data_IF_668236356929
#
_entry.id   IF_668236356929
#
_cell.length_a   1.000
_cell.length_b   1.000
_cell.length_c   1.000
_cell.angle_alpha   90.00
_cell.angle_beta   90.00
_cell.angle_gamma   90.00
#
_symmetry.space_group_name_H-M   'P 1'
#
loop_
_entity.id
_entity.type
_entity.pdbx_description
1 polymer ?
#
# COMPACT_ATOMS: atom_id res chain seq x y z
N UNK A 1 30.03 8.48 21.54
CA UNK A 1 30.82 8.12 20.60
C UNK A 1 31.69 7.08 20.66
N UNK A 2 31.49 6.05 19.19
CA UNK A 2 31.66 4.74 19.29
C UNK A 2 31.29 3.64 20.58
N UNK A 3 30.80 2.22 19.81
CA UNK A 3 31.50 0.80 19.46
C UNK A 3 30.72 0.08 19.07
N UNK A 4 31.68 -0.15 18.42
CA UNK A 4 30.71 -1.40 17.53
C UNK A 4 31.38 -3.01 17.47
N UNK A 5 30.55 -3.73 17.39
CA UNK A 5 30.01 -5.23 17.90
C UNK A 5 30.65 -5.77 18.71
N UNK A 6 29.92 -6.88 18.77
CA UNK A 6 30.65 -8.33 19.41
C UNK A 6 30.31 -8.29 21.22
N UNK A 7 30.33 -10.14 21.08
CA UNK A 7 30.33 -10.92 22.30
C UNK A 7 28.95 -11.02 23.01
N UNK A 8 27.91 -12.18 23.16
CA UNK A 8 27.04 -12.79 24.09
C UNK A 8 26.85 -14.53 23.60
N UNK A 9 27.93 -14.83 24.33
CA UNK A 9 27.87 -16.58 24.46
C UNK A 9 27.98 -17.04 26.18
N UNK A 10 27.29 -17.81 26.26
CA UNK A 10 27.30 -18.21 27.79
C UNK A 10 26.42 -17.42 28.75
N UNK A 11 25.38 -18.53 29.69
CA UNK A 11 24.98 -19.38 30.65
C UNK A 11 24.33 -18.32 31.57
N UNK A 12 23.18 -19.22 31.86
CA UNK A 12 22.62 -19.35 33.41
C UNK A 12 23.16 -19.15 34.58
N UNK A 13 22.34 -18.63 35.14
CA UNK A 13 22.15 -19.02 36.93
C UNK A 13 21.44 -17.64 37.18
N UNK A 14 20.17 -17.94 37.81
CA UNK A 14 19.70 -17.97 38.63
C UNK A 14 17.95 -18.26 39.10
N UNK A 15 17.54 -19.23 39.24
CA UNK A 15 16.40 -19.89 39.58
C UNK A 15 16.15 -19.40 41.08
N UNK A 16 14.80 -19.73 40.98
CA UNK A 16 13.80 -19.85 42.45
C UNK A 16 13.54 -18.28 42.94
N UNK A 17 11.56 -18.56 43.43
CA UNK A 17 10.65 -18.55 43.92
C UNK A 17 9.82 -17.03 43.90
N UNK A 18 9.31 -17.27 43.74
CA UNK A 18 7.31 -16.88 43.94
C UNK A 18 6.45 -18.04 43.46
N UNK A 19 5.94 -18.86 43.80
CA UNK A 19 4.82 -19.27 43.39
C UNK A 19 3.48 -18.85 44.33
N UNK A 20 2.38 -18.05 43.49
CA UNK A 20 0.76 -17.92 44.14
C UNK A 20 0.33 -17.93 42.83
N UNK A 21 -0.90 -19.00 43.00
CA UNK A 21 -1.82 -19.28 42.25
C UNK A 21 -2.71 -18.02 42.43
N UNK A 22 -3.80 -17.52 41.26
CA UNK A 22 -4.95 -17.37 41.44
C UNK A 22 -5.55 -17.62 40.08
N UNK A 23 -6.75 -17.99 40.18
CA UNK A 23 -7.52 -18.28 39.01
C UNK A 23 -8.57 -17.55 39.09
N UNK A 24 -9.12 -16.83 37.77
CA UNK A 24 -10.38 -16.39 37.83
C UNK A 24 -11.00 -16.27 36.07
N UNK A 25 -11.52 -17.08 36.00
CA UNK A 25 -12.36 -17.08 35.13
C UNK A 25 -13.42 -15.81 34.64
N UNK A 26 -12.72 -14.98 33.58
CA UNK A 26 -13.87 -13.97 33.19
C UNK A 26 -14.87 -14.21 31.74
N UNK A 27 -15.82 -14.76 31.77
CA UNK A 27 -16.71 -15.30 31.39
C UNK A 27 -17.10 -13.89 30.63
N UNK A 28 -17.48 -13.56 29.31
CA UNK A 28 -17.66 -12.15 28.55
C UNK A 28 -18.71 -12.15 27.56
N UNK A 29 -19.67 -12.88 27.66
CA UNK A 29 -21.26 -12.52 27.10
C UNK A 29 -20.72 -12.00 25.55
N UNK A 30 -21.05 -13.10 24.86
CA UNK A 30 -21.36 -12.66 23.19
C UNK A 30 -22.95 -12.06 23.03
N UNK A 31 -22.52 -10.66 22.45
CA UNK A 31 -24.25 -10.12 22.01
C UNK A 31 -23.70 -10.51 20.69
N UNK A 32 -24.81 -10.62 19.99
CA UNK A 32 -24.77 -10.91 18.49
C UNK A 32 -25.23 -9.38 17.68
N UNK A 33 -24.55 -9.30 17.20
CA UNK A 33 -24.91 -7.89 15.85
C UNK A 33 -25.74 -8.49 14.39
N UNK A 34 -27.25 -8.19 14.48
CA UNK A 34 -27.94 -8.62 13.21
C UNK A 34 -28.01 -8.14 12.94
N UNK A 35 -27.25 -7.66 11.85
CA UNK A 35 -27.58 -6.85 10.58
C UNK A 35 -28.54 -6.56 9.65
N UNK A 36 -29.73 -6.23 9.86
CA UNK A 36 -30.66 -6.20 8.82
C UNK A 36 -30.47 -5.34 7.10
N UNK A 37 -30.21 -5.76 6.10
CA UNK A 37 -30.46 -5.30 5.28
C UNK A 37 -31.95 -4.61 4.77
N UNK A 38 -32.25 -3.51 5.15
CA UNK A 38 -33.39 -2.61 4.60
C UNK A 38 -32.56 -2.96 2.88
N UNK A 39 -33.47 -3.63 1.90
CA UNK A 39 -34.14 -3.61 0.77
C UNK A 39 -35.50 -2.73 0.52
N UNK A 40 -34.76 -1.33 -0.43
CA UNK A 40 -35.45 -0.20 -0.96
C UNK A 40 -35.84 -0.61 -2.64
N UNK A 41 -36.90 -0.67 -2.97
CA UNK A 41 -37.51 -0.74 -4.27
C UNK A 41 -37.52 0.76 -4.28
N UNK A 42 -36.93 1.09 -5.43
CA UNK A 42 -37.16 2.23 -6.34
C UNK A 42 -38.09 1.22 -8.00
N UNK A 43 -39.18 1.84 -7.87
CA UNK A 43 -40.13 1.64 -9.16
C UNK A 43 -39.52 2.41 -10.43
N UNK A 44 -39.63 1.90 -11.71
CA UNK A 44 -39.19 2.49 -12.79
C UNK A 44 -40.83 3.09 -13.32
N UNK A 45 -40.41 4.13 -13.89
CA UNK A 45 -41.37 4.67 -14.91
C UNK A 45 -40.88 5.41 -16.00
N UNK A 46 -40.97 5.03 -17.01
CA UNK A 46 -40.37 5.56 -18.58
C UNK A 46 -41.02 6.40 -19.03
N UNK A 47 -40.61 7.44 -19.80
CA UNK A 47 -41.20 8.11 -20.91
C UNK A 47 -39.93 8.56 -21.59
N UNK A 48 -39.73 8.58 -23.14
CA UNK A 48 -38.70 9.16 -23.69
C UNK A 48 -38.58 10.18 -24.21
N UNK A 49 -37.59 10.38 -25.21
CA UNK A 49 -37.14 11.29 -26.23
C UNK A 49 -35.65 11.98 -26.51
N UNK A 50 -34.49 11.48 -27.04
CA UNK A 50 -33.83 11.90 -28.02
C UNK A 50 -32.92 12.92 -28.25
N UNK A 51 -31.98 13.15 -27.96
CA UNK A 51 -30.87 13.39 -28.96
C UNK A 51 -29.39 13.64 -28.66
N UNK A 52 -28.42 12.66 -29.27
CA UNK A 52 -27.10 13.11 -29.84
C UNK A 52 -26.38 13.81 -28.80
N UNK A 53 -25.41 13.34 -28.48
CA UNK A 53 -23.79 13.86 -27.85
C UNK A 53 -23.10 12.40 -27.65
N UNK A 54 -22.23 12.37 -29.10
CA UNK A 54 -20.97 11.02 -28.74
C UNK A 54 -20.05 11.17 -28.06
N UNK A 55 -20.09 11.72 -26.73
CA UNK A 55 -18.73 11.73 -25.96
C UNK A 55 -18.36 10.34 -25.63
N UNK A 56 -17.60 9.66 -25.45
CA UNK A 56 -17.04 8.31 -25.24
C UNK A 56 -16.38 8.64 -23.86
N UNK A 57 -17.59 8.69 -22.60
CA UNK A 57 -16.76 8.17 -21.47
C UNK A 57 -16.98 6.94 -21.33
N UNK A 58 -15.92 6.03 -21.07
CA UNK A 58 -15.60 5.11 -20.62
C UNK A 58 -15.60 4.79 -18.83
N UNK A 59 -16.97 5.12 -18.55
CA UNK A 59 -17.88 5.34 -17.49
C UNK A 59 -17.65 3.63 -16.97
N UNK A 60 -16.81 2.71 -16.53
CA UNK A 60 -17.03 1.71 -15.79
C UNK A 60 -17.20 2.15 -14.43
N UNK A 61 -17.67 2.65 -13.50
CA UNK A 61 -18.10 2.97 -12.24
C UNK A 61 -17.25 1.64 -11.43
N UNK A 62 -16.35 1.54 -11.45
CA UNK A 62 -15.28 1.14 -10.52
C UNK A 62 -16.27 1.51 -9.09
N UNK A 63 -16.06 0.62 -8.23
CA UNK A 63 -16.50 0.91 -6.90
C UNK A 63 -15.60 1.80 -6.08
N UNK A 64 -16.15 3.25 -5.87
CA UNK A 64 -15.50 3.87 -5.28
C UNK A 64 -15.21 3.65 -3.85
N UNK A 65 -13.58 3.72 -3.49
CA UNK A 65 -13.02 3.73 -2.07
C UNK A 65 -13.80 4.65 -1.36
N UNK A 66 -14.38 4.72 -0.52
CA UNK A 66 -14.52 6.01 0.83
C UNK A 66 -13.21 6.34 1.40
N UNK A 67 -13.65 7.41 1.70
CA UNK A 67 -12.66 8.92 2.49
C UNK A 67 -11.34 9.12 1.39
N UNK A 68 -11.68 8.77 0.26
CA UNK A 68 -10.67 9.81 -1.21
C UNK A 68 -10.52 10.83 -0.87
N UNK A 69 -9.62 11.05 -0.99
CA UNK A 69 -9.29 12.85 -1.24
C UNK A 69 -9.87 13.21 -2.28
N UNK A 70 -10.44 14.62 -1.79
CA UNK A 70 -11.38 15.49 -3.00
C UNK A 70 -10.64 15.71 -4.31
N UNK A 71 -11.61 15.74 -5.30
CA UNK A 71 -10.85 16.34 -6.65
C UNK A 71 -9.95 17.16 -6.74
N UNK A 72 -10.24 18.68 -5.75
CA UNK A 72 -9.71 20.20 -5.46
C UNK A 72 -7.84 19.64 -5.03
N UNK A 73 -8.30 18.18 -4.52
CA UNK A 73 -6.38 18.01 -3.96
C UNK A 73 -5.67 16.90 -4.46
N UNK A 74 -6.04 16.52 -5.19
CA UNK A 74 -5.74 15.27 -6.36
C UNK A 74 -5.05 15.67 -7.61
N UNK A 75 -5.61 17.61 -8.22
CA UNK A 75 -4.76 17.96 -9.33
C UNK A 75 -5.22 17.85 -10.26
N UNK A 76 -4.52 18.07 -11.62
CA UNK A 76 -5.32 18.07 -13.11
C UNK A 76 -4.21 16.56 -13.84
N UNK A 77 -5.23 15.15 -14.21
CA UNK A 77 -4.41 14.33 -15.00
C UNK A 77 -4.22 14.51 -15.95
N UNK A 78 -3.19 14.24 -16.83
CA UNK A 78 -2.52 14.49 -18.08
C UNK A 78 -2.62 12.85 -19.25
N UNK A 79 -2.99 12.85 -20.26
CA UNK A 79 -3.49 11.86 -21.02
C UNK A 79 -1.87 11.20 -21.26
N UNK A 80 -0.93 11.89 -21.26
CA UNK A 80 0.64 11.05 -21.56
C UNK A 80 1.47 11.72 -20.84
N UNK A 81 2.83 11.12 -20.54
CA UNK A 81 3.85 11.55 -19.79
C UNK A 81 4.40 12.96 -20.39
N UNK A 82 4.55 13.18 -22.00
CA UNK A 82 4.97 14.68 -22.37
C UNK A 82 4.37 15.67 -21.93
N UNK A 83 2.53 15.48 -22.12
CA UNK A 83 1.68 16.24 -21.42
C UNK A 83 2.08 16.82 -19.84
N UNK A 84 2.01 16.05 -18.87
CA UNK A 84 2.67 16.12 -17.79
C UNK A 84 3.73 16.31 -17.88
N UNK A 85 4.94 16.87 -18.73
CA UNK A 85 6.46 17.07 -18.29
C UNK A 85 6.19 18.49 -18.61
N UNK A 86 5.00 18.86 -19.38
CA UNK A 86 4.80 19.93 -20.39
C UNK A 86 4.30 21.15 -19.27
N UNK A 87 3.18 20.35 -18.76
CA UNK A 87 2.32 21.23 -17.47
C UNK A 87 3.68 21.45 -16.12
N UNK A 88 4.72 20.57 -15.72
CA UNK A 88 5.23 20.88 -14.77
C UNK A 88 6.32 21.89 -14.90
N UNK A 89 6.86 21.40 -16.54
CA UNK A 89 7.92 21.96 -17.00
C UNK A 89 7.94 24.25 -17.40
N UNK A 90 6.70 24.08 -17.71
CA UNK A 90 5.95 25.17 -17.79
C UNK A 90 5.91 26.29 -15.71
N UNK A 91 5.81 25.54 -14.78
CA UNK A 91 5.98 25.86 -13.51
C UNK A 91 7.28 25.72 -12.72
N UNK A 92 8.21 24.89 -12.99
CA UNK A 92 9.21 24.48 -12.35
C UNK A 92 10.54 24.22 -12.86
N UNK A 93 11.77 24.29 -12.48
CA UNK A 93 13.34 24.31 -12.52
C UNK A 93 13.79 22.81 -12.55
N UNK A 94 14.30 21.81 -13.42
CA UNK A 94 14.44 20.56 -13.69
C UNK A 94 14.98 20.23 -12.42
N UNK A 95 15.07 18.82 -12.30
CA UNK A 95 15.64 18.07 -11.17
C UNK A 95 16.66 17.74 -11.00
N UNK A 96 17.30 17.96 -10.14
CA UNK A 96 18.83 18.10 -10.13
C UNK A 96 19.28 16.76 -9.43
N UNK A 97 18.62 16.16 -9.00
CA UNK A 97 19.06 15.06 -7.90
C UNK A 97 17.56 13.79 -8.08
N UNK A 98 17.99 12.54 -8.27
CA UNK A 98 16.59 11.82 -7.68
C UNK A 98 17.37 11.05 -6.75
N UNK A 99 16.23 10.99 -6.03
CA UNK A 99 16.42 10.03 -4.65
C UNK A 99 15.22 8.80 -4.73
N UNK A 100 15.84 8.03 -4.17
CA UNK A 100 15.49 6.47 -4.65
C UNK A 100 14.48 5.43 -3.06
N UNK A 101 13.86 5.14 -3.16
CA UNK A 101 13.05 4.60 -2.31
C UNK A 101 12.11 3.40 -2.22
N UNK A 102 11.77 2.49 -1.48
CA UNK A 102 10.90 1.44 -1.64
C UNK A 102 9.88 1.37 -0.81
N UNK A 103 8.39 0.80 -1.55
CA UNK A 103 7.01 0.87 -0.81
C UNK A 103 6.63 -0.32 -1.34
N UNK A 104 5.71 -1.10 -0.31
CA UNK A 104 5.53 -2.49 -0.07
C UNK A 104 4.31 -2.66 0.59
N UNK A 105 3.13 -2.65 -0.39
CA UNK A 105 1.85 -2.49 0.01
C UNK A 105 1.59 -4.10 0.30
N UNK A 106 1.17 -4.13 1.66
CA UNK A 106 0.88 -5.47 2.04
C UNK A 106 -0.64 -5.99 2.40
N UNK A 107 -0.98 -7.17 1.61
CA UNK A 107 -2.05 -7.21 1.80
C UNK A 107 -2.46 -8.64 2.38
N UNK A 108 -3.85 -9.22 2.91
CA UNK A 108 -4.28 -10.63 2.97
C UNK A 108 -5.50 -10.67 2.20
N UNK A 109 -5.81 -12.37 1.60
CA UNK A 109 -7.16 -12.95 1.50
C UNK A 109 -7.37 -13.91 2.40
N UNK A 110 -7.75 -13.67 3.42
CA UNK A 110 -8.41 -14.47 4.23
C UNK A 110 -9.78 -14.83 3.89
N UNK A 111 -10.02 -16.50 3.92
CA UNK A 111 -10.79 -17.31 3.33
C UNK A 111 -11.72 -17.85 4.77
N UNK A 112 -12.83 -17.31 4.86
CA UNK A 112 -13.55 -17.73 6.33
C UNK A 112 -14.25 -19.13 6.34
N UNK A 113 -13.62 -19.37 6.52
CA UNK A 113 -14.10 -21.36 6.57
C UNK A 113 -15.69 -21.81 6.85
N UNK A 114 -16.29 -21.18 7.24
CA UNK A 114 -17.94 -21.68 7.38
C UNK A 114 -18.67 -21.23 6.31
N UNK A 115 -18.08 -20.00 5.67
CA UNK A 115 -19.05 -19.76 4.63
C UNK A 115 -17.99 -19.39 3.55
N UNK A 116 -16.92 -20.20 2.74
CA UNK A 116 -16.39 -20.00 2.15
C UNK A 116 -16.07 -18.69 1.65
N UNK A 117 -16.62 -17.68 1.95
CA UNK A 117 -16.74 -15.80 1.66
C UNK A 117 -14.88 -15.58 2.17
N UNK A 118 -14.90 -14.92 1.44
CA UNK A 118 -13.15 -14.44 0.81
C UNK A 118 -13.11 -12.77 1.04
N UNK A 119 -12.56 -12.46 2.06
CA UNK A 119 -12.45 -10.66 2.13
C UNK A 119 -10.87 -10.50 2.02
N UNK A 120 -10.72 -9.29 1.91
CA UNK A 120 -9.14 -8.98 1.63
C UNK A 120 -9.12 -7.56 2.58
N UNK A 121 -8.07 -8.02 3.66
CA UNK A 121 -7.32 -6.88 4.41
C UNK A 121 -6.01 -6.04 4.02
N UNK A 122 -6.36 -4.68 4.49
CA UNK A 122 -4.48 -4.20 3.87
C UNK A 122 -3.88 -3.88 5.25
N UNK A 123 -2.84 -4.53 5.70
CA UNK A 123 -1.83 -4.00 6.51
C UNK A 123 -1.19 -2.18 6.15
N UNK A 124 -1.31 -1.16 7.27
CA UNK A 124 -1.05 0.10 6.81
C UNK A 124 -0.34 0.21 8.04
N UNK A 125 0.49 1.40 8.22
CA UNK A 125 1.31 1.96 9.57
C UNK A 125 0.95 3.39 9.76
N UNK A 126 0.74 3.68 10.72
CA UNK A 126 0.65 5.36 11.26
C UNK A 126 1.82 5.66 11.75
N UNK A 127 2.56 6.86 10.81
CA UNK A 127 4.30 7.32 11.07
C UNK A 127 3.88 7.72 12.15
N UNK A 128 4.75 7.58 13.15
CA UNK A 128 5.35 8.44 14.23
C UNK A 128 6.16 9.56 14.07
N UNK A 129 6.98 9.22 13.50
CA UNK A 129 8.00 10.28 12.91
C UNK A 129 8.40 10.42 11.74
N UNK A 130 9.30 11.90 11.56
CA UNK A 130 9.84 11.89 9.70
C UNK A 130 8.80 12.30 9.15
N UNK A 131 9.47 12.43 7.89
CA UNK A 131 8.79 12.51 6.78
C UNK A 131 6.75 11.88 6.59
N UNK A 132 5.68 12.21 6.81
CA UNK A 132 4.35 12.23 6.78
C UNK A 132 4.13 11.87 8.20
N UNK A 133 4.28 12.25 9.04
CA UNK A 133 4.07 11.99 10.58
C UNK A 133 2.15 12.20 10.79
N UNK A 134 1.95 11.13 11.45
CA UNK A 134 0.42 11.59 11.90
C UNK A 134 -0.24 11.12 10.54
N UNK A 135 0.52 10.46 9.28
CA UNK A 135 -0.71 9.72 8.14
C UNK A 135 -0.18 8.28 7.94
N UNK A 136 -1.01 7.62 7.51
CA UNK A 136 -0.87 5.84 7.66
C UNK A 136 -0.47 6.18 6.34
N UNK A 137 0.50 5.11 6.26
CA UNK A 137 1.08 4.44 5.25
C UNK A 137 1.61 2.88 4.54
N UNK A 138 1.87 3.07 3.21
CA UNK A 138 2.19 1.09 3.53
C UNK A 138 3.73 1.50 3.82
N UNK A 139 4.88 -0.01 3.59
CA UNK A 139 6.09 0.31 4.33
C UNK A 139 7.10 0.62 3.59
N UNK A 140 8.17 0.84 4.12
CA UNK A 140 9.62 1.44 3.01
C UNK A 140 10.31 2.40 3.24
N UNK A 141 11.21 2.20 2.65
CA UNK A 141 12.39 3.36 3.16
C UNK A 141 13.66 3.60 1.99
N UNK A 142 14.33 4.51 2.48
CA UNK A 142 15.73 4.68 2.03
C UNK A 142 16.68 3.57 1.85
N UNK A 143 17.82 3.68 0.60
CA UNK A 143 18.88 2.59 0.41
C UNK A 143 19.86 2.93 1.38
N UNK A 144 20.46 2.24 2.31
CA UNK A 144 21.29 1.87 3.12
C UNK A 144 22.95 3.24 2.70
N UNK A 145 22.99 3.50 1.38
CA UNK A 145 23.91 3.96 0.90
C UNK A 145 23.77 5.29 0.72
N UNK A 146 22.66 5.67 0.85
CA UNK A 146 22.09 7.09 0.08
C UNK A 146 23.28 8.35 0.50
N UNK A 147 23.74 7.89 1.98
CA UNK A 147 24.49 9.24 2.43
C UNK A 147 25.76 8.98 2.84
N UNK A 148 26.42 7.80 2.49
CA UNK A 148 28.00 7.39 2.75
C UNK A 148 28.56 6.98 1.51
N UNK A 149 28.42 7.33 0.07
CA UNK A 149 29.01 7.03 -0.47
C UNK A 149 29.78 5.79 -0.80
N UNK A 150 29.73 4.80 -0.01
CA UNK A 150 30.44 3.45 -0.22
C UNK A 150 29.91 2.52 -1.30
N UNK A 151 30.97 1.57 -1.92
CA UNK A 151 30.79 1.05 -3.55
C UNK A 151 29.78 -0.35 -3.25
N UNK A 152 28.81 -0.80 -1.79
CA UNK A 152 28.41 -1.93 -2.21
C UNK A 152 26.92 -1.24 -1.25
N UNK A 153 25.93 -0.88 -2.67
CA UNK A 153 24.76 -0.18 -2.39
C UNK A 153 23.76 -1.82 -2.67
N UNK A 154 22.96 -2.12 -1.76
CA UNK A 154 21.99 -2.96 -1.19
C UNK A 154 21.09 -3.03 -2.91
N UNK A 155 20.62 -3.81 -3.52
CA UNK A 155 19.47 -3.90 -4.22
C UNK A 155 18.24 -3.25 -3.87
N UNK A 156 17.03 -3.08 -5.24
CA UNK A 156 16.37 -2.59 -4.75
C UNK A 156 15.06 -3.55 -3.63
N UNK A 157 15.49 -4.77 -3.90
CA UNK A 157 14.84 -5.62 -3.21
C UNK A 157 15.19 -6.28 -1.58
N UNK A 158 16.74 -5.77 -1.70
CA UNK A 158 17.01 -6.07 -0.38
C UNK A 158 16.65 -5.11 0.46
N UNK A 159 16.52 -3.79 0.25
CA UNK A 159 16.12 -2.52 0.85
C UNK A 159 14.53 -2.73 0.96
N UNK A 160 13.70 -3.40 -0.21
CA UNK A 160 12.24 -3.41 0.51
C UNK A 160 11.72 -4.37 1.61
N UNK A 161 13.25 -5.76 1.47
CA UNK A 161 12.74 -6.55 2.40
C UNK A 161 12.98 -6.15 3.94
N UNK A 162 14.27 -5.71 4.05
CA UNK A 162 14.59 -5.06 5.17
C UNK A 162 14.20 -3.71 5.65
N UNK A 163 13.31 -2.80 5.36
CA UNK A 163 12.60 -1.89 5.51
C UNK A 163 10.95 -2.67 5.94
N UNK A 164 10.55 -3.29 4.89
CA UNK A 164 9.56 -4.34 5.78
C UNK A 164 9.94 -5.02 6.83
N UNK A 165 10.71 -5.44 6.95
CA UNK A 165 11.31 -6.31 8.11
C UNK A 165 11.24 -5.29 9.58
N UNK A 166 11.81 -4.42 9.40
CA UNK A 166 11.87 -2.98 10.52
C UNK A 166 11.22 -2.45 10.96
N UNK A 167 10.17 -2.17 9.67
CA UNK A 167 8.18 -2.09 9.98
C UNK A 167 7.61 -2.39 10.31
N UNK A 168 7.80 -3.94 10.40
CA UNK A 168 6.58 -5.07 10.70
C UNK A 168 7.16 -5.95 11.34
N UNK A 169 8.73 -6.55 11.26
CA UNK A 169 8.34 -7.68 11.68
C UNK A 169 8.19 -8.78 10.48
N UNK A 170 8.07 -8.68 9.41
CA UNK A 170 7.28 -9.81 8.39
C UNK A 170 8.61 -9.46 7.40
N UNK A 171 8.65 -10.87 7.50
CA UNK A 171 10.58 -11.59 6.75
C UNK A 171 9.91 -12.08 5.13
N UNK A 172 10.11 -11.48 4.31
CA UNK A 172 9.90 -11.85 2.61
C UNK A 172 11.15 -12.39 2.22
N UNK A 173 11.31 -13.40 1.20
CA UNK A 173 12.62 -14.27 0.84
C UNK A 173 12.35 -13.07 -0.54
N UNK A 174 13.43 -12.75 -0.80
CA UNK A 174 13.91 -11.81 -2.07
C UNK A 174 13.49 -12.02 -3.42
N UNK A 175 12.98 -13.68 -3.70
CA UNK A 175 12.78 -13.98 -4.92
C UNK A 175 11.09 -14.09 -4.70
N UNK A 176 10.47 -13.65 -3.68
CA UNK A 176 9.26 -13.50 -3.91
C UNK A 176 8.85 -12.36 -3.73
N UNK A 177 9.70 -11.04 -3.18
CA UNK A 177 9.88 -9.88 -3.16
C UNK A 177 10.22 -8.99 -4.94
N UNK A 178 10.99 -9.88 -5.82
CA UNK A 178 11.08 -9.72 -6.69
C UNK A 178 9.80 -9.87 -7.53
N UNK A 179 9.18 -10.90 -7.58
CA UNK A 179 8.08 -11.31 -8.16
C UNK A 179 6.80 -10.40 -7.84
N UNK A 180 7.04 -9.65 -6.64
CA UNK A 180 5.75 -8.88 -6.52
C UNK A 180 6.00 -7.40 -6.26
N UNK A 181 6.60 -7.28 -7.85
CA UNK A 181 7.08 -6.04 -8.42
C UNK A 181 5.73 -5.02 -8.85
N UNK A 182 5.39 -3.96 -8.48
CA UNK A 182 4.14 -3.50 -9.28
C UNK A 182 4.39 -2.33 -10.24
N UNK A 183 5.74 -1.28 -10.12
CA UNK A 183 5.85 -0.61 -10.92
C UNK A 183 6.72 0.37 -10.25
N UNK A 184 6.75 1.77 -10.59
CA UNK A 184 7.35 2.80 -9.89
C UNK A 184 6.38 3.88 -9.53
N UNK A 185 6.36 5.00 -8.75
CA UNK A 185 5.87 6.40 -8.52
C UNK A 185 7.03 7.66 -8.51
N UNK A 186 6.91 8.69 -9.46
CA UNK A 186 7.66 9.55 -9.31
C UNK A 186 7.13 10.37 -8.89
N UNK A 187 8.09 11.83 -7.61
CA UNK A 187 7.01 12.57 -7.17
C UNK A 187 7.93 13.74 -7.05
N UNK A 188 7.60 14.91 -7.46
CA UNK A 188 8.13 16.46 -7.34
C UNK A 188 7.80 17.44 -6.55
N UNK A 189 8.54 17.94 -6.24
CA UNK A 189 7.69 19.49 -5.11
C UNK A 189 7.97 20.69 -5.95
N UNK A 190 7.13 21.64 -5.86
CA UNK A 190 7.68 23.26 -6.31
C UNK A 190 8.69 23.66 -5.64
N UNK A 191 9.13 23.28 -4.23
CA UNK A 191 9.82 23.89 -2.84
C UNK A 191 11.23 23.17 -2.93
N UNK A 192 10.76 21.62 -3.91
CA UNK A 192 12.14 20.73 -4.04
C UNK A 192 12.60 20.38 -5.10
N UNK A 193 14.01 20.38 -5.60
CA UNK A 193 14.63 20.52 -6.91
C UNK A 193 15.01 18.97 -7.27
N UNK A 194 14.59 18.04 -6.06
CA UNK A 194 14.87 16.40 -6.30
C UNK A 194 13.56 15.67 -6.54
N UNK A 195 14.47 14.74 -7.26
CA UNK A 195 12.80 14.02 -7.57
C UNK A 195 12.97 12.39 -6.73
N UNK A 196 11.80 12.40 -6.14
CA UNK A 196 11.92 11.19 -5.27
C UNK A 196 10.90 9.99 -6.24
N UNK A 197 11.96 8.95 -6.72
CA UNK A 197 11.36 7.32 -7.10
C UNK A 197 11.57 7.11 -6.12
N UNK A 198 10.22 6.09 -6.52
CA UNK A 198 9.69 4.92 -5.39
C UNK A 198 9.10 3.57 -6.09
N UNK A 199 10.04 2.51 -5.79
CA UNK A 199 9.95 1.35 -6.36
C UNK A 199 8.75 0.75 -5.79
N UNK A 200 7.89 0.37 -5.95
CA UNK A 200 6.29 -0.34 -6.21
C UNK A 200 6.42 -1.87 -5.98
N UNK A 201 5.80 -2.37 -4.40
CA UNK A 201 5.77 -4.30 -4.45
C UNK A 201 4.37 -4.14 -3.85
N UNK A 202 3.65 -5.07 -4.22
CA UNK A 202 2.43 -5.80 -3.86
C UNK A 202 2.38 -7.04 -3.42
N UNK A 203 2.07 -7.74 -1.81
CA UNK A 203 2.12 -8.86 -1.35
C UNK A 203 0.75 -9.24 -0.83
N UNK A 204 0.54 -10.87 -1.33
CA UNK A 204 -0.65 -11.15 -0.70
C UNK A 204 0.02 -11.98 0.40
N UNK A 205 -0.02 -12.13 1.49
CA UNK A 205 0.52 -12.67 2.23
C UNK A 205 -0.11 -14.37 2.71
N UNK A 206 -1.37 -14.59 1.94
CA UNK A 206 -2.11 -16.26 2.07
C UNK A 206 -1.29 -16.51 0.89
N UNK A 207 -1.14 -15.90 -0.10
CA UNK A 207 -0.32 -16.47 -1.41
C UNK A 207 0.88 -16.03 -1.19
N UNK A 208 1.54 -15.40 -0.32
CA UNK A 208 2.88 -15.29 0.24
C UNK A 208 3.93 -16.46 0.97
N UNK A 209 4.68 -17.01 0.91
CA UNK A 209 5.02 -18.47 1.66
C UNK A 209 5.15 -19.65 1.02
N UNK A 210 5.86 -19.78 0.20
CA UNK A 210 5.81 -21.09 -0.56
C UNK A 210 5.07 -22.45 -0.01
N UNK A 211 4.05 -22.68 0.32
CA UNK A 211 3.74 -24.16 0.78
C UNK A 211 1.72 -23.89 0.41
N UNK A 212 1.27 -24.68 -0.19
CA UNK A 212 0.14 -25.54 -0.06
C UNK A 212 -0.03 -25.75 1.74
N UNK A 213 -0.53 -24.75 2.44
CA UNK A 213 -0.65 -25.42 4.06
C UNK A 213 -0.29 -24.05 4.70
N UNK A 214 0.72 -23.11 4.21
CA UNK A 214 1.36 -22.05 5.17
C UNK A 214 0.29 -20.86 5.65
N UNK A 215 -0.57 -21.60 6.78
CA UNK A 215 -0.42 -20.93 8.08
C UNK A 215 0.48 -20.46 8.54
N UNK A 216 1.49 -19.61 7.81
CA UNK A 216 3.05 -19.50 8.90
C UNK A 216 2.16 -17.93 9.93
N UNK A 217 1.75 -18.73 10.80
CA UNK A 217 2.08 -17.30 11.44
C UNK A 217 2.91 -16.78 11.89
N UNK A 218 2.32 -15.19 11.55
CA UNK A 218 3.47 -14.27 11.25
C UNK A 218 2.90 -13.47 12.63
N UNK A 219 3.61 -12.74 13.09
CA UNK A 219 3.42 -11.53 14.30
C UNK A 219 3.87 -10.40 13.59
N UNK A 220 2.97 -9.48 13.48
CA UNK A 220 3.47 -8.15 13.13
C UNK A 220 3.90 -7.05 14.61
N UNK A 221 4.94 -6.71 14.61
CA UNK A 221 5.29 -5.64 15.60
C UNK A 221 5.16 -4.35 15.10
N UNK A 222 4.92 -3.39 15.66
CA UNK A 222 5.54 -1.69 15.63
C UNK A 222 6.87 -1.64 15.71
N UNK A 223 7.20 -0.68 15.63
CA UNK A 223 8.83 0.13 16.28
C UNK A 223 8.67 1.18 16.42
N UNK A 224 9.39 2.40 16.95
CA UNK A 224 9.50 3.81 17.02
C UNK A 224 9.47 4.42 15.54
N UNK A 225 9.27 3.87 14.39
CA UNK A 225 9.11 5.10 13.81
C UNK A 225 7.55 4.53 13.17
N UNK A 226 6.69 3.80 13.29
CA UNK A 226 5.71 3.08 12.53
C UNK A 226 4.74 2.13 13.14
N UNK A 227 3.36 2.40 13.76
CA UNK A 227 2.54 0.98 14.05
C UNK A 227 1.93 1.29 12.73
N UNK A 228 1.92 -0.77 12.97
CA UNK A 228 1.38 -1.11 11.87
C UNK A 228 -0.43 -1.73 12.41
N UNK A 229 -1.22 -0.95 11.39
CA UNK A 229 -2.10 -1.97 11.82
C UNK A 229 -3.17 -2.38 10.61
N UNK A 230 -4.05 -3.75 10.76
CA UNK A 230 -5.04 -3.99 9.73
C UNK A 230 -6.13 -3.37 9.86
N UNK A 231 -6.42 -3.05 8.14
CA UNK A 231 -7.96 -2.70 7.79
C UNK A 231 -8.50 -3.52 7.53
N UNK A 232 -9.61 -4.45 8.06
CA UNK A 232 -10.37 -5.94 7.85
C UNK A 232 -11.15 -5.76 6.04
N UNK A 233 -10.74 -4.66 5.71
CA UNK A 233 -11.37 -4.36 4.59
C UNK A 233 -10.78 -3.29 3.38
N UNK A 234 -10.54 -3.34 2.30
CA UNK A 234 -10.20 -2.64 1.40
C UNK A 234 -11.10 -0.97 1.62
N UNK A 235 -12.35 -1.09 2.01
CA UNK A 235 -13.43 0.12 2.43
C UNK A 235 -13.01 0.97 3.11
N UNK A 236 -11.87 0.08 4.19
CA UNK A 236 -11.91 0.94 5.60
C UNK A 236 -10.66 2.11 5.09
N UNK A 237 -9.55 2.14 4.44
CA UNK A 237 -8.57 2.38 4.10
C UNK A 237 -8.56 4.02 4.44
N UNK A 238 -8.23 4.76 4.77
CA UNK A 238 -8.40 6.16 5.61
C UNK A 238 -7.68 6.91 4.65
N UNK A 239 -8.01 7.07 3.28
CA UNK A 239 -7.35 7.74 2.34
C UNK A 239 -7.22 8.63 2.20
N UNK A 240 -8.35 10.09 3.24
CA UNK A 240 -7.93 11.28 3.77
C UNK A 240 -7.29 11.62 4.62
N UNK A 241 -6.26 10.33 5.30
CA UNK A 241 -5.50 10.22 6.38
C UNK A 241 -3.93 9.76 5.68
N UNK A 242 -4.19 9.84 4.13
CA UNK A 242 -2.83 9.11 4.17
C UNK A 242 -2.47 10.54 2.90
N UNK A 243 -0.82 9.98 2.03
CA UNK A 243 -0.69 11.24 0.94
C UNK A 243 -2.13 10.97 -0.51
N UNK A 244 -1.64 12.33 -0.36
CA UNK A 244 -3.13 12.37 -1.95
C UNK A 244 -3.08 11.66 -3.33
N UNK A 245 -1.47 11.17 -3.69
CA UNK A 245 -1.75 10.35 -4.77
C UNK A 245 -1.67 8.82 -4.19
N UNK A 246 -2.09 8.23 -2.94
CA UNK A 246 -2.79 7.23 -2.40
C UNK A 246 -3.89 6.80 -2.98
N UNK A 247 -4.96 8.03 -2.76
CA UNK A 247 -6.59 8.14 -3.53
C UNK A 247 -6.38 8.04 -4.80
N UNK A 248 -5.59 7.50 -5.92
CA UNK A 248 -5.11 7.39 -7.18
C UNK A 248 -4.33 5.91 -7.43
N UNK A 249 -3.54 5.46 -7.26
CA UNK A 249 -2.74 4.48 -7.53
C UNK A 249 -2.96 3.23 -6.64
N UNK A 250 -2.81 3.64 -5.02
CA UNK A 250 -3.26 2.59 -4.47
C UNK A 250 -4.98 2.30 -4.46
N UNK A 251 -5.57 2.92 -4.84
CA UNK A 251 -7.00 2.71 -5.55
C UNK A 251 -7.17 1.82 -6.21
N UNK A 252 -6.33 1.94 -7.78
CA UNK A 252 -6.75 1.32 -8.80
C UNK A 252 -5.93 -0.39 -8.34
N UNK A 253 -4.65 -0.14 -7.67
CA UNK A 253 -4.39 -1.69 -7.62
C UNK A 253 -5.23 -2.61 -6.42
N UNK A 254 -6.02 -1.53 -5.14
CA UNK A 254 -6.97 -2.47 -4.80
C UNK A 254 -7.60 -2.78 -5.33
N UNK A 255 -8.39 -2.16 -6.52
CA UNK A 255 -9.95 -2.33 -7.49
C UNK A 255 -9.62 -3.71 -8.29
N UNK A 256 -7.94 -3.90 -8.74
CA UNK A 256 -7.66 -4.92 -9.73
C UNK A 256 -7.37 -6.66 -8.39
N UNK A 257 -6.40 -6.16 -7.62
CA UNK A 257 -6.92 -6.83 -6.35
C UNK A 257 -7.91 -7.73 -5.66
N UNK A 258 -8.94 -6.67 -5.86
CA UNK A 258 -10.53 -7.28 -5.30
C UNK A 258 -10.74 -8.01 -6.77
N UNK A 259 -11.08 -7.23 -7.69
CA UNK A 259 -11.82 -7.86 -9.18
C UNK A 259 -10.76 -9.65 -9.57
N UNK A 260 -9.51 -9.65 -9.19
CA UNK A 260 -9.04 -11.10 -8.89
C UNK A 260 -8.92 -12.02 -8.28
N UNK A 261 -9.24 -11.69 -6.85
CA UNK A 261 -9.83 -12.61 -5.95
C UNK A 261 -11.47 -12.79 -6.06
N UNK A 262 -12.20 -12.08 -6.75
CA UNK A 262 -13.70 -12.43 -7.37
C UNK A 262 -14.06 -13.20 -8.38
N UNK A 263 -12.85 -13.52 -9.61
CA UNK A 263 -12.59 -14.32 -10.54
C UNK A 263 -11.43 -15.42 -10.24
N UNK A 264 -11.88 -16.34 -9.93
CA UNK A 264 -11.11 -17.50 -9.62
C UNK A 264 -10.70 -18.33 -10.88
N UNK A 265 -11.67 -18.14 -11.87
CA UNK A 265 -11.90 -19.05 -12.89
C UNK A 265 -10.83 -18.82 -14.30
N UNK A 266 -10.01 -17.34 -14.06
CA UNK A 266 -9.32 -17.04 -14.91
C UNK A 266 -7.59 -17.99 -14.78
N UNK A 267 -7.12 -19.37 -15.11
CA UNK A 267 -5.82 -20.12 -15.68
C UNK A 267 -5.53 -19.40 -14.39
N UNK A 268 -5.10 -20.31 -13.05
CA UNK A 268 -4.07 -20.49 -11.80
C UNK A 268 -3.19 -19.51 -12.16
N UNK A 269 -3.32 -18.01 -12.05
CA UNK A 269 -2.82 -16.72 -12.21
C UNK A 269 -1.28 -17.65 -11.47
N UNK A 270 0.42 -17.28 -11.55
CA UNK A 270 1.18 -17.41 -11.50
C UNK A 270 0.75 -16.98 -9.93
N UNK A 271 1.20 -17.65 -9.18
CA UNK A 271 1.09 -17.61 -7.43
C UNK A 271 0.97 -16.43 -7.34
N UNK A 272 2.15 -15.26 -8.17
CA UNK A 272 2.93 -14.16 -8.06
C UNK A 272 2.98 -13.17 -9.03
N UNK A 273 1.88 -13.32 -9.67
CA UNK A 273 2.00 -12.35 -11.00
C UNK A 273 1.05 -10.93 -10.11
N UNK A 274 1.69 -10.06 -10.51
CA UNK A 274 1.12 -8.24 -10.11
C UNK A 274 -0.46 -8.30 -10.37
N UNK A 275 -1.11 -7.87 -9.66
CA UNK A 275 -2.68 -7.47 -9.88
C UNK A 275 -2.97 -6.44 -11.07
N UNK A 276 -1.49 -5.43 -11.22
CA UNK A 276 -1.43 -4.44 -12.20
C UNK A 276 0.05 -4.32 -12.44
N UNK A 277 0.64 -3.39 -13.42
CA UNK A 277 1.83 -2.68 -13.67
C UNK A 277 1.27 -1.10 -13.73
N UNK A 278 1.90 -0.58 -12.46
CA UNK A 278 1.16 1.14 -12.55
C UNK A 278 2.82 1.99 -12.26
N UNK A 279 2.70 2.52 -12.97
CA UNK A 279 3.57 3.66 -13.45
C UNK A 279 3.27 5.45 -13.20
N UNK A 280 3.56 6.12 -12.19
CA UNK A 280 2.88 7.39 -12.02
C UNK A 280 3.52 8.30 -11.74
N UNK A 281 3.65 9.42 -12.20
CA UNK A 281 4.31 10.46 -11.46
C UNK A 281 3.68 11.49 -11.52
N UNK A 282 4.02 12.48 -10.54
CA UNK A 282 2.98 13.42 -9.60
C UNK A 282 4.01 14.47 -9.08
N UNK A 283 3.39 15.77 -9.26
CA UNK A 283 4.21 16.76 -9.35
C UNK A 283 3.14 17.90 -7.75
N UNK A 284 3.25 17.70 -6.87
CA UNK A 284 3.01 18.18 -5.45
C UNK A 284 3.07 19.44 -5.27
N UNK A 285 2.13 19.98 -4.70
CA UNK A 285 2.36 21.92 -4.02
C UNK A 285 3.00 22.09 -3.06
N UNK A 286 4.38 22.76 -2.60
CA UNK A 286 5.18 23.37 -2.15
C UNK A 286 4.19 22.89 -0.37
N UNK A 287 5.21 22.38 0.62
CA UNK A 287 4.78 22.29 1.24
C UNK A 287 4.01 20.86 1.59
N UNK A 288 4.49 19.72 0.87
CA UNK A 288 3.51 19.09 0.83
C UNK A 288 3.01 18.09 1.82
N UNK A 289 3.94 17.99 2.81
CA UNK A 289 3.32 17.74 4.37
C UNK A 289 2.44 18.01 5.03
N UNK A 290 2.03 19.34 4.97
CA UNK A 290 0.71 20.23 5.24
C UNK A 290 -0.38 20.22 4.22
N UNK A 291 -0.04 20.38 3.01
CA UNK A 291 -0.72 20.85 1.96
C UNK A 291 -1.60 19.94 1.02
N UNK A 292 -0.38 18.47 1.58
CA UNK A 292 -0.73 17.23 0.85
C UNK A 292 -2.15 17.17 -0.61
N UNK A 293 -1.34 18.06 -1.48
CA UNK A 293 -2.16 18.66 -3.00
C UNK A 293 -1.25 18.38 -3.62
N UNK A 294 -1.92 17.51 -4.78
CA UNK A 294 -1.66 17.37 -6.15
C UNK A 294 -2.06 18.19 -7.17
N UNK A 295 -0.68 19.02 -7.74
CA UNK A 295 -1.32 19.79 -9.27
C UNK A 295 -1.43 19.22 -10.25
N UNK A 296 -0.48 18.29 -10.70
CA UNK A 296 -0.65 17.56 -11.95
C UNK A 296 0.04 16.10 -11.64
N UNK A 297 -0.78 15.60 -12.40
CA UNK A 297 -0.33 13.76 -12.48
C UNK A 297 -0.13 12.82 -13.57
N UNK A 298 0.77 12.12 -14.08
CA UNK A 298 0.02 11.21 -15.26
C UNK A 298 0.37 9.48 -14.27
N UNK A 299 -0.61 8.53 -14.88
CA UNK A 299 -0.60 7.31 -14.29
C UNK A 299 -0.27 6.43 -15.43
N UNK A 300 0.31 5.85 -16.09
CA UNK A 300 0.26 4.61 -16.95
C UNK A 300 -0.19 3.50 -16.21
N UNK A 301 -0.97 2.67 -16.46
CA UNK A 301 -1.40 1.24 -15.97
C UNK A 301 -1.90 0.36 -17.07
N UNK A 302 -0.99 -0.42 -16.66
CA UNK A 302 -1.05 -1.48 -17.73
C UNK A 302 -1.49 -3.36 -17.40
N UNK A 303 -2.33 -3.88 -17.43
CA UNK A 303 -2.77 -4.96 -16.95
C UNK A 303 -1.43 -5.86 -16.93
N UNK A 304 -0.89 -7.05 -16.39
CA UNK A 304 0.26 -7.81 -16.69
C UNK A 304 0.07 -8.40 -17.90
N UNK A 305 1.32 -8.51 -19.03
CA UNK A 305 1.12 -9.45 -20.16
C UNK A 305 1.10 -10.70 -20.09
N UNK A 306 0.39 -11.15 -20.08
CA UNK A 306 -0.19 -12.67 -20.48
C UNK A 306 1.10 -13.18 -21.54
N UNK A 307 2.10 -13.57 -20.79
CA UNK A 307 3.42 -14.20 -21.55
C UNK A 307 2.40 -15.66 -22.61
#
# INVERSE_FOLDING_TARGET
MHCSKTIAVLLLVAATILTTKESNSFIFNRKSYRILYKKTTVMSSNSGDNKNSLVSSCDTKEPAFPNCLPKERLGTSHGSLEAFHQAVGSATRPAKKTKEYTLVVVTETVTVQETQHKHQRILLGMKNRGFGTGKFNSFGGKFLHDETGDNERESVEECACRELEEETNLRIPIKEMIESRVGVQRFTFEDNDKEMLVHLYFLDLANSFGGEGSAASYEVRACDEITPQWFESFDQVPFDNMFADDSLWLTALLSAARSRASNPSSAKPSRLEPPLQINGSYHFKENCEETNTILHYHMDIQSPKRN
#
